data_IF_424800986562
#
_entry.id   IF_424800986562
#
_cell.length_a   1.000
_cell.length_b   1.000
_cell.length_c   1.000
_cell.angle_alpha   90.00
_cell.angle_beta   90.00
_cell.angle_gamma   90.00
#
_symmetry.space_group_name_H-M   'P 1'
#
loop_
_entity.id
_entity.type
_entity.pdbx_description
1 polymer ?
#
# COMPACT_ATOMS: atom_id res chain seq x y z
N UNK A 1 22.33 -0.47 5.71
CA UNK A 1 23.10 -0.38 6.73
C UNK A 1 24.79 -1.66 6.81
N UNK A 2 25.33 -1.16 7.17
CA UNK A 2 27.10 -1.80 7.00
C UNK A 2 26.49 -2.89 9.01
N UNK A 3 25.84 -3.79 8.43
CA UNK A 3 26.52 -4.44 9.98
C UNK A 3 27.83 -4.57 10.95
N UNK A 4 27.86 -3.73 11.57
CA UNK A 4 29.69 -3.91 12.43
C UNK A 4 29.26 -5.11 13.08
N UNK A 5 30.42 -6.34 12.85
CA UNK A 5 30.25 -7.44 13.89
C UNK A 5 30.63 -6.58 15.28
N UNK A 6 30.58 -7.02 16.63
CA UNK A 6 31.59 -6.94 17.98
C UNK A 6 33.06 -7.32 17.36
N UNK A 7 33.22 -8.18 16.57
CA UNK A 7 34.88 -8.08 16.33
C UNK A 7 34.96 -7.10 15.70
N UNK A 8 34.45 -6.41 14.31
CA UNK A 8 34.64 -5.31 13.68
C UNK A 8 35.11 -4.04 14.88
N UNK A 9 34.02 -3.31 15.75
CA UNK A 9 34.24 -2.97 16.22
C UNK A 9 34.93 -2.74 17.45
N UNK A 10 35.78 -3.85 18.40
CA UNK A 10 36.92 -4.11 19.11
C UNK A 10 38.00 -3.54 17.52
N UNK A 11 38.16 -4.38 16.96
CA UNK A 11 39.74 -3.66 15.65
C UNK A 11 39.65 -2.44 15.61
N UNK A 12 38.03 -1.94 15.53
CA UNK A 12 38.58 -0.16 15.18
C UNK A 12 38.27 0.34 16.35
N UNK A 13 38.35 0.29 17.47
CA UNK A 13 38.71 0.71 19.01
C UNK A 13 40.02 0.83 18.91
N UNK A 14 41.07 -0.69 18.81
CA UNK A 14 42.28 -1.01 18.83
C UNK A 14 43.04 -0.04 18.12
N UNK A 15 42.49 0.10 16.27
CA UNK A 15 42.85 0.68 15.14
C UNK A 15 43.36 2.19 15.62
N UNK A 16 41.98 2.65 16.56
CA UNK A 16 42.17 4.17 16.96
C UNK A 16 42.60 4.60 17.93
N UNK A 17 43.53 3.93 18.64
CA UNK A 17 44.16 3.66 20.05
C UNK A 17 43.52 4.11 21.26
N UNK A 18 41.89 4.12 21.09
CA UNK A 18 41.32 4.10 22.10
C UNK A 18 41.24 2.83 23.18
N UNK A 19 40.93 3.56 24.73
CA UNK A 19 41.21 2.34 25.48
C UNK A 19 39.79 1.51 25.33
N UNK A 20 40.13 0.15 26.27
CA UNK A 20 39.67 -1.22 26.25
C UNK A 20 38.15 -0.30 27.51
N UNK A 21 37.98 0.57 27.96
CA UNK A 21 37.07 1.04 28.18
C UNK A 21 35.74 1.71 27.69
N UNK A 22 36.33 2.42 26.16
CA UNK A 22 35.52 3.23 25.42
C UNK A 22 34.64 1.78 24.72
N UNK A 23 35.17 0.85 24.11
CA UNK A 23 34.94 -0.23 23.69
C UNK A 23 33.39 -0.79 24.98
N UNK A 24 34.00 -1.06 25.91
CA UNK A 24 32.71 -1.50 26.64
C UNK A 24 31.78 -0.44 26.81
N UNK A 25 31.86 0.80 26.89
CA UNK A 25 30.89 1.84 27.27
C UNK A 25 29.88 1.59 25.44
N UNK A 26 30.77 2.09 24.39
CA UNK A 26 30.33 1.87 23.15
C UNK A 26 29.13 0.62 23.25
N UNK A 27 29.73 -0.89 23.39
CA UNK A 27 29.02 -2.05 23.18
C UNK A 27 27.69 -2.02 24.64
N UNK A 28 28.13 -1.47 25.61
CA UNK A 28 27.13 -1.47 26.81
C UNK A 28 25.65 -0.16 26.20
N UNK A 29 26.18 0.78 25.39
CA UNK A 29 25.07 1.54 24.83
C UNK A 29 24.36 0.97 23.65
N UNK A 30 25.36 0.30 23.06
CA UNK A 30 24.82 -0.64 21.81
C UNK A 30 23.52 -1.71 21.74
N UNK A 31 23.72 -2.32 22.71
CA UNK A 31 23.67 -3.69 23.72
C UNK A 31 22.79 -3.57 24.22
N UNK A 32 22.74 -2.34 24.86
CA UNK A 32 21.34 -2.35 26.14
C UNK A 32 20.11 -1.76 25.16
N UNK A 33 20.31 -1.22 24.26
CA UNK A 33 19.03 -0.55 23.02
C UNK A 33 18.74 -2.34 23.04
N UNK A 34 17.07 -2.69 23.61
CA UNK A 34 16.38 -3.92 22.99
C UNK A 34 16.73 -3.78 21.48
N UNK A 35 17.24 -4.69 20.79
CA UNK A 35 17.33 -4.82 19.27
C UNK A 35 15.93 -4.40 19.00
N UNK A 36 15.34 -3.31 18.39
CA UNK A 36 14.34 -2.69 17.91
C UNK A 36 14.53 -2.72 16.37
N UNK A 37 15.67 -3.88 15.89
CA UNK A 37 15.35 -4.26 14.48
C UNK A 37 13.93 -5.19 14.19
N UNK A 38 13.01 -4.60 12.88
CA UNK A 38 11.62 -5.23 12.74
C UNK A 38 12.68 -6.34 11.71
N UNK A 39 13.24 -7.42 12.55
CA UNK A 39 13.58 -8.57 12.02
C UNK A 39 11.75 -9.15 11.66
N UNK A 40 12.44 -9.56 10.50
CA UNK A 40 11.54 -10.87 9.68
C UNK A 40 11.27 -11.95 10.75
N UNK A 41 10.35 -11.67 11.52
CA UNK A 41 10.41 -12.83 12.65
C UNK A 41 9.10 -13.61 12.37
N UNK A 42 9.07 -14.88 12.37
CA UNK A 42 7.84 -15.94 11.54
C UNK A 42 6.71 -15.63 12.49
N UNK A 43 6.98 -14.83 13.75
CA UNK A 43 5.93 -14.75 14.59
C UNK A 43 5.05 -13.12 13.74
N UNK A 44 5.66 -12.35 13.35
CA UNK A 44 4.67 -11.22 12.77
C UNK A 44 4.26 -11.57 11.18
N UNK A 45 4.99 -12.56 10.61
CA UNK A 45 3.94 -12.93 9.43
C UNK A 45 2.42 -13.74 10.24
N UNK A 46 2.90 -14.87 11.13
CA UNK A 46 1.79 -14.90 11.40
C UNK A 46 0.89 -14.19 12.26
N UNK A 47 0.67 -13.09 12.35
CA UNK A 47 0.03 -12.20 13.25
C UNK A 47 -0.78 -11.60 11.62
N UNK A 48 0.14 -11.17 11.25
CA UNK A 48 -0.17 -10.70 9.83
C UNK A 48 -1.79 -11.62 8.89
N UNK A 49 -1.25 -12.79 8.72
CA UNK A 49 -1.70 -13.81 8.19
C UNK A 49 -2.64 -13.94 8.70
N UNK A 50 -2.47 -14.33 9.99
CA UNK A 50 -3.98 -14.10 11.08
C UNK A 50 -4.79 -13.49 11.48
N UNK A 51 -4.58 -11.91 10.79
CA UNK A 51 -5.45 -10.34 10.01
C UNK A 51 -6.03 -10.73 9.20
N UNK A 52 -5.14 -11.46 8.12
CA UNK A 52 -6.05 -10.92 6.88
C UNK A 52 -6.94 -12.72 6.96
N UNK A 53 -6.77 -13.61 7.46
CA UNK A 53 -7.94 -14.68 7.81
C UNK A 53 -8.83 -14.18 8.02
N UNK A 54 -8.85 -13.42 9.47
CA UNK A 54 -10.11 -12.95 9.89
C UNK A 54 -11.33 -11.98 8.66
N UNK A 55 -10.44 -11.18 8.34
CA UNK A 55 -10.85 -9.92 7.48
C UNK A 55 -11.50 -10.97 6.26
N UNK A 56 -10.50 -11.62 5.78
CA UNK A 56 -10.80 -12.96 4.78
C UNK A 56 -12.50 -13.82 4.96
N UNK A 57 -12.46 -14.38 5.93
CA UNK A 57 -13.54 -15.21 6.93
C UNK A 57 -15.22 -14.49 6.99
N UNK A 58 -14.85 -12.78 7.71
CA UNK A 58 -16.00 -11.91 7.38
C UNK A 58 -16.70 -11.29 5.91
N UNK A 59 -15.23 -11.05 4.98
CA UNK A 59 -15.45 -11.42 4.05
C UNK A 59 -16.60 -12.12 2.90
N UNK A 60 -15.92 -13.91 3.03
CA UNK A 60 -17.16 -14.72 2.65
C UNK A 60 -17.98 -15.20 3.64
N UNK A 61 -18.20 -14.53 4.91
CA UNK A 61 -19.50 -15.02 5.79
C UNK A 61 -20.82 -14.01 5.23
N UNK A 62 -20.27 -13.04 4.93
CA UNK A 62 -20.97 -11.67 4.64
C UNK A 62 -21.64 -12.30 2.98
N UNK A 63 -20.75 -12.86 2.10
CA UNK A 63 -21.55 -13.72 1.21
C UNK A 63 -22.31 -14.51 1.11
N UNK A 64 -21.74 -15.29 1.97
CA UNK A 64 -22.49 -16.63 2.46
C UNK A 64 -24.04 -16.46 3.01
N UNK A 65 -24.25 -15.36 3.92
CA UNK A 65 -24.75 -15.08 4.69
C UNK A 65 -25.61 -13.53 4.07
N UNK A 66 -25.21 -13.72 3.33
CA UNK A 66 -26.23 -12.40 2.24
C UNK A 66 -28.06 -12.09 2.09
N UNK A 67 -28.29 -13.70 1.74
CA UNK A 67 -29.56 -13.52 1.32
C UNK A 67 -30.33 -14.29 2.53
N UNK A 68 -29.62 -14.89 3.73
CA UNK A 68 -30.30 -15.77 4.91
C UNK A 68 -30.21 -14.93 5.94
N UNK A 69 -29.84 -13.40 6.14
CA UNK A 69 -29.91 -13.13 8.13
C UNK A 69 -30.29 -11.46 7.07
N UNK A 70 -31.16 -11.19 8.30
CA UNK A 70 -31.54 -9.88 8.26
C UNK A 70 -30.34 -8.67 8.76
N UNK A 71 -30.69 -7.49 8.02
CA UNK A 71 -30.09 -6.33 8.15
C UNK A 71 -29.39 -5.60 9.69
N UNK A 72 -30.19 -6.34 10.72
CA UNK A 72 -30.20 -6.12 12.05
C UNK A 72 -28.88 -7.21 12.67
N UNK A 73 -29.21 -8.32 12.23
CA UNK A 73 -27.94 -9.24 12.19
C UNK A 73 -26.88 -9.29 12.35
N UNK A 74 -26.79 -8.49 10.84
CA UNK A 74 -25.25 -8.60 10.56
C UNK A 74 -24.33 -7.35 11.12
N UNK A 75 -25.50 -6.12 11.52
CA UNK A 75 -24.71 -5.20 12.27
C UNK A 75 -24.45 -6.04 13.25
N UNK A 76 -25.12 -6.17 14.31
CA UNK A 76 -24.75 -6.61 15.47
C UNK A 76 -24.01 -7.65 15.54
N UNK A 77 -23.60 -8.43 14.43
CA UNK A 77 -22.23 -9.10 14.11
C UNK A 77 -20.72 -8.65 14.08
N UNK A 78 -21.36 -7.43 12.85
CA UNK A 78 -20.34 -6.65 13.11
C UNK A 78 -19.73 -5.88 14.00
N UNK A 79 -20.69 -5.67 14.50
CA UNK A 79 -20.27 -4.35 16.19
C UNK A 79 -19.18 -5.21 17.18
N UNK A 80 -20.46 -6.36 17.23
CA UNK A 80 -19.65 -7.25 18.35
C UNK A 80 -17.74 -7.48 18.07
N UNK A 81 -18.09 -8.02 16.83
CA UNK A 81 -16.25 -8.08 16.50
C UNK A 81 -15.67 -6.71 16.92
N UNK A 82 -16.21 -5.42 16.08
CA UNK A 82 -15.58 -4.16 16.25
C UNK A 82 -15.14 -4.12 17.57
N UNK A 83 -15.77 -4.29 18.37
CA UNK A 83 -15.66 -3.91 19.80
C UNK A 83 -14.73 -4.91 20.01
N UNK A 84 -14.95 -6.41 19.85
CA UNK A 84 -14.16 -7.32 20.66
C UNK A 84 -12.62 -7.15 20.22
N UNK A 85 -12.21 -7.03 18.54
CA UNK A 85 -10.81 -6.74 18.60
C UNK A 85 -10.43 -5.34 18.69
N UNK A 86 -11.27 -4.35 18.44
CA UNK A 86 -10.71 -2.85 19.09
C UNK A 86 -10.23 -2.73 20.69
N UNK A 87 -11.56 -3.46 21.44
CA UNK A 87 -11.01 -3.36 22.79
C UNK A 87 -9.84 -4.09 23.02
N UNK A 88 -9.61 -5.65 22.88
CA UNK A 88 -8.29 -6.52 22.57
C UNK A 88 -7.42 -5.58 22.00
N UNK A 89 -7.63 -5.24 21.16
CA UNK A 89 -6.38 -4.75 20.00
C UNK A 89 -6.09 -3.24 20.70
N UNK A 90 -7.05 -2.31 21.27
CA UNK A 90 -6.30 -1.42 22.39
C UNK A 90 -5.63 -1.82 23.39
N UNK A 91 -6.05 -2.71 24.02
CA UNK A 91 -5.43 -3.19 25.34
C UNK A 91 -3.99 -3.83 24.89
N UNK A 92 -3.90 -4.73 24.02
CA UNK A 92 -2.56 -5.10 23.62
C UNK A 92 -1.91 -4.21 22.92
N UNK A 93 -2.43 -3.10 22.29
CA UNK A 93 -0.84 -2.12 22.10
C UNK A 93 -0.64 -1.07 22.48
N UNK A 94 -0.92 -0.89 24.28
CA UNK A 94 -0.40 -0.48 24.90
C UNK A 94 0.76 -0.94 25.88
N UNK A 95 0.68 -2.65 25.32
CA UNK A 95 2.05 -3.51 25.96
C UNK A 95 3.27 -3.03 24.84
N UNK A 96 4.34 -2.98 24.89
CA UNK A 96 5.49 -2.91 24.03
C UNK A 96 5.92 -4.25 23.45
N UNK A 97 5.77 -5.20 23.82
CA UNK A 97 5.41 -6.52 23.55
C UNK A 97 4.52 -7.37 22.67
N UNK A 98 3.41 -6.46 22.19
CA UNK A 98 2.58 -6.65 21.82
C UNK A 98 1.87 -5.84 21.05
N UNK A 99 2.90 -5.11 20.72
CA UNK A 99 2.60 -3.96 19.78
C UNK A 99 1.76 -3.74 18.26
N UNK A 100 2.39 -4.89 17.29
CA UNK A 100 1.88 -5.15 16.41
C UNK A 100 1.05 -6.30 16.63
N UNK A 101 0.58 -7.14 17.29
CA UNK A 101 -0.72 -8.18 17.25
C UNK A 101 -2.01 -6.92 17.57
N UNK A 102 -1.72 -5.69 18.77
CA UNK A 102 -2.64 -5.13 19.05
C UNK A 102 -2.92 -4.10 18.25
N UNK A 103 -1.89 -3.37 17.17
CA UNK A 103 -2.36 -2.50 16.02
C UNK A 103 -3.18 -3.37 15.05
N UNK A 104 -2.87 -4.38 14.27
CA UNK A 104 -3.57 -5.58 13.72
C UNK A 104 -4.99 -5.80 13.78
N UNK A 105 -4.94 -6.21 15.18
CA UNK A 105 -6.34 -6.33 15.62
C UNK A 105 -7.27 -5.42 15.61
N UNK A 106 -6.88 -4.01 16.29
CA UNK A 106 -7.18 -2.83 15.73
C UNK A 106 -7.93 -2.36 14.03
N UNK A 107 -7.08 -2.88 12.97
CA UNK A 107 -6.81 -2.66 11.90
C UNK A 107 -8.49 -3.55 11.47
N UNK A 108 -8.02 -4.69 12.09
CA UNK A 108 -9.38 -5.71 11.51
C UNK A 108 -10.65 -5.11 12.35
N UNK A 109 -10.76 -4.10 13.48
CA UNK A 109 -12.27 -3.61 14.24
C UNK A 109 -12.47 -2.42 13.27
N UNK A 110 -11.10 -1.81 12.39
CA UNK A 110 -11.84 -1.03 11.60
C UNK A 110 -12.52 -1.77 10.42
N UNK A 111 -11.84 -2.72 9.86
CA UNK A 111 -12.46 -3.28 8.73
C UNK A 111 -14.04 -3.74 8.46
N UNK A 112 -14.71 -3.87 10.15
CA UNK A 112 -15.55 -4.68 10.21
C UNK A 112 -16.86 -3.51 10.50
N UNK A 113 -16.38 -2.26 10.09
CA UNK A 113 -17.36 -0.94 10.00
C UNK A 113 -17.95 -1.08 8.91
N UNK A 114 -17.51 -1.32 7.53
CA UNK A 114 -18.42 -1.49 6.03
C UNK A 114 -19.61 -2.21 6.19
N UNK A 115 -19.45 -3.56 6.80
CA UNK A 115 -20.00 -4.28 6.97
C UNK A 115 -21.23 -4.05 8.17
N UNK A 116 -20.48 -3.22 9.46
CA UNK A 116 -22.06 -2.84 10.70
C UNK A 116 -22.60 -1.76 9.68
N UNK A 117 -22.44 -0.79 9.15
CA UNK A 117 -22.92 0.33 7.84
C UNK A 117 -24.10 -0.76 7.46
N UNK A 118 -23.90 -0.98 6.39
CA UNK A 118 -24.60 -2.01 5.43
C UNK A 118 -25.49 -2.73 6.00
N UNK A 119 -25.21 -3.40 7.19
CA UNK A 119 -26.69 -4.22 8.17
C UNK A 119 -26.96 -2.99 8.45
N UNK A 120 -26.91 -1.93 8.85
CA UNK A 120 -28.19 -0.92 9.88
C UNK A 120 -29.10 -0.85 8.04
N UNK A 121 -27.69 0.25 6.91
CA UNK A 121 -28.69 1.04 5.78
C UNK A 121 -29.62 -0.25 5.49
N UNK A 122 -29.46 -1.83 5.28
CA UNK A 122 -30.51 -2.91 4.62
C UNK A 122 -31.54 -2.64 6.19
N UNK A 123 -31.29 -2.61 7.33
CA UNK A 123 -32.09 -2.98 8.38
C UNK A 123 -33.24 -1.64 8.02
N UNK A 124 -32.70 -0.46 8.57
CA UNK A 124 -33.69 0.46 7.77
C UNK A 124 -34.07 1.03 6.47
N UNK A 125 -33.78 -0.18 5.46
CA UNK A 125 -34.65 0.06 4.22
C UNK A 125 -33.84 0.90 2.99
N UNK A 126 -32.20 1.57 3.62
CA UNK A 126 -31.99 2.22 2.91
C UNK A 126 -31.24 1.85 1.82
N UNK A 127 -31.05 0.70 2.10
CA UNK A 127 -29.74 -0.35 0.77
C UNK A 127 -30.73 -1.12 -0.31
N UNK A 128 -30.68 -0.34 -1.59
CA UNK A 128 -31.49 -0.84 -2.37
C UNK A 128 -31.73 -2.28 -2.62
N UNK A 129 -33.27 -2.66 -2.97
CA UNK A 129 -33.47 -4.32 -2.34
C UNK A 129 -32.88 -4.95 -4.03
N UNK A 130 -32.36 -4.22 -5.19
CA UNK A 130 -31.91 -5.19 -5.86
C UNK A 130 -30.78 -5.34 -6.10
N UNK A 131 -29.93 -5.26 -4.65
CA UNK A 131 -28.27 -5.17 -4.54
C UNK A 131 -27.96 -6.02 -3.62
N UNK A 132 -27.46 -6.87 -3.52
CA UNK A 132 -26.81 -6.86 -4.88
C UNK A 132 -26.88 -7.58 -6.03
N UNK A 133 -26.86 -6.76 -7.01
CA UNK A 133 -27.02 -7.59 -8.43
C UNK A 133 -25.87 -8.64 -8.98
N UNK A 134 -25.67 -8.71 -10.00
CA UNK A 134 -24.61 -9.49 -10.57
C UNK A 134 -23.09 -9.04 -10.46
N UNK A 135 -22.19 -9.46 -9.37
CA UNK A 135 -21.09 -8.55 -9.44
C UNK A 135 -19.94 -8.58 -10.72
N UNK A 136 -20.58 -9.47 -11.87
CA UNK A 136 -20.04 -9.36 -12.89
C UNK A 136 -19.13 -8.03 -13.77
N UNK A 137 -19.47 -7.17 -13.27
CA UNK A 137 -18.76 -5.82 -14.15
C UNK A 137 -17.93 -5.39 -13.02
N UNK A 138 -16.62 -4.78 -12.97
CA UNK A 138 -15.53 -4.36 -12.55
C UNK A 138 -15.93 -3.17 -11.38
N UNK A 139 -17.28 -2.26 -11.83
CA UNK A 139 -17.65 -1.58 -11.04
C UNK A 139 -19.15 -1.50 -11.47
N UNK A 140 -20.42 -2.65 -10.87
CA UNK A 140 -21.38 -1.90 -11.27
C UNK A 140 -22.28 -0.70 -10.42
N UNK A 141 -23.04 -0.04 -11.13
CA UNK A 141 -23.46 1.35 -10.78
C UNK A 141 -24.10 1.27 -9.28
N UNK A 142 -23.45 1.59 -8.45
CA UNK A 142 -23.54 1.51 -6.94
C UNK A 142 -24.20 2.98 -6.58
N UNK A 143 -25.50 2.84 -6.28
CA UNK A 143 -26.09 3.88 -5.33
C UNK A 143 -25.80 4.88 -4.14
N UNK A 144 -26.00 5.78 -3.46
CA UNK A 144 -24.55 6.66 -2.61
C UNK A 144 -24.95 5.72 -1.10
N UNK A 145 -25.47 4.85 -0.56
CA UNK A 145 -24.89 3.96 0.41
C UNK A 145 -23.57 3.88 0.75
N UNK A 146 -23.09 3.19 -0.47
CA UNK A 146 -21.88 2.63 -0.39
C UNK A 146 -21.16 3.97 -0.27
N UNK A 147 -21.54 4.99 -0.29
CA UNK A 147 -20.32 6.32 -0.33
C UNK A 147 -20.76 6.23 1.16
N UNK A 148 -21.59 6.40 1.75
CA UNK A 148 -21.88 6.34 3.35
C UNK A 148 -21.15 5.46 3.99
N UNK A 149 -21.05 4.15 3.27
CA UNK A 149 -20.03 2.63 4.22
C UNK A 149 -18.62 3.68 4.32
N UNK A 150 -18.40 3.76 3.32
CA UNK A 150 -16.86 4.16 2.75
C UNK A 150 -16.70 5.57 3.73
N UNK A 151 -17.44 6.55 3.86
CA UNK A 151 -17.32 8.05 4.82
C UNK A 151 -17.59 7.32 6.04
N UNK A 152 -17.99 6.86 6.71
CA UNK A 152 -18.00 6.37 7.91
C UNK A 152 -16.81 5.58 7.97
N UNK A 153 -16.39 4.33 7.49
CA UNK A 153 -14.70 3.93 7.37
C UNK A 153 -14.33 4.38 7.79
N UNK A 154 -13.48 6.05 6.66
CA UNK A 154 -12.98 6.75 6.69
C UNK A 154 -12.68 7.35 8.40
N UNK A 155 -14.08 7.85 8.79
CA UNK A 155 -13.76 8.53 10.14
C UNK A 155 -13.43 7.85 11.04
N UNK A 156 -14.30 6.43 11.30
CA UNK A 156 -13.45 5.38 12.42
C UNK A 156 -11.97 4.61 12.04
N UNK A 157 -11.22 5.07 10.95
CA UNK A 157 -10.26 4.92 10.66
C UNK A 157 -9.35 5.92 11.50
N UNK A 158 -9.94 7.19 10.98
CA UNK A 158 -9.08 8.45 11.61
C UNK A 158 -9.36 8.60 13.50
N UNK A 159 -10.38 8.29 13.76
CA UNK A 159 -10.61 8.29 15.16
C UNK A 159 -9.58 7.01 15.80
N UNK A 160 -9.56 5.82 15.31
CA UNK A 160 -8.93 4.79 15.39
C UNK A 160 -7.18 5.29 15.67
N UNK A 161 -6.94 5.91 14.56
CA UNK A 161 -5.46 6.03 14.20
C UNK A 161 -5.16 6.91 15.77
N UNK A 162 -6.11 8.07 16.13
CA UNK A 162 -5.81 8.88 17.00
C UNK A 162 -5.34 8.33 18.14
N UNK A 163 -5.82 7.16 18.60
CA UNK A 163 -5.71 6.19 19.91
C UNK A 163 -4.77 4.87 19.67
N UNK A 164 -4.12 4.43 18.68
CA UNK A 164 -3.67 3.44 17.86
C UNK A 164 -2.81 3.67 16.96
N UNK A 165 -2.04 3.98 16.74
CA UNK A 165 -0.60 4.98 15.65
C UNK A 165 -0.23 3.61 15.27
N UNK A 166 -1.08 3.08 13.94
CA UNK A 166 -0.35 1.68 13.75
C UNK A 166 -0.33 1.72 12.28
N UNK A 167 0.49 2.17 11.61
CA UNK A 167 0.00 2.08 9.92
C UNK A 167 -0.57 0.99 8.69
N UNK A 168 -0.74 -0.01 9.17
CA UNK A 168 -1.87 -0.85 9.09
C UNK A 168 -3.31 -0.08 8.66
N UNK A 169 -3.00 0.49 9.69
CA UNK A 169 -5.20 0.86 9.92
C UNK A 169 -5.16 2.13 8.59
N UNK A 170 -4.04 2.60 7.77
CA UNK A 170 -4.28 3.42 6.59
C UNK A 170 -4.62 2.58 5.49
N UNK A 171 -4.91 1.21 5.85
CA UNK A 171 -4.68 0.16 5.00
C UNK A 171 -6.40 0.33 4.11
N UNK A 172 -7.17 -0.04 5.33
CA UNK A 172 -8.72 0.15 4.78
C UNK A 172 -9.07 1.43 4.73
N UNK A 173 -8.61 2.41 5.59
CA UNK A 173 -8.88 3.34 4.51
C UNK A 173 -8.56 4.38 3.61
N UNK A 174 -7.04 4.04 2.84
CA UNK A 174 -6.62 4.12 1.29
C UNK A 174 -7.85 3.39 0.64
N UNK A 175 -8.14 2.03 1.06
CA UNK A 175 -8.97 1.15 0.51
C UNK A 175 -10.26 2.12 -0.39
N UNK A 176 -10.78 2.22 1.07
CA UNK A 176 -12.74 2.99 1.00
C UNK A 176 -12.06 4.34 0.59
N UNK A 177 -11.00 5.81 0.38
CA UNK A 177 -10.93 6.70 -0.24
C UNK A 177 -11.33 6.14 -2.15
N UNK A 178 -10.40 4.91 -2.42
CA UNK A 178 -10.37 4.28 -3.51
C UNK A 178 -11.54 4.14 -4.62
N UNK A 179 -12.33 3.37 -3.40
CA UNK A 179 -13.96 3.04 -4.14
C UNK A 179 -14.61 4.12 -3.70
N UNK A 180 -14.58 5.12 -2.55
CA UNK A 180 -15.45 6.54 -2.80
C UNK A 180 -14.96 7.32 -4.16
N UNK A 181 -13.92 6.86 -4.48
CA UNK A 181 -13.40 7.96 -5.93
C UNK A 181 -14.24 7.85 -7.29
N UNK A 182 -14.60 6.24 -7.64
CA UNK A 182 -15.71 5.47 -8.36
C UNK A 182 -17.15 5.97 -7.77
N UNK A 183 -17.48 5.51 -6.61
CA UNK A 183 -18.78 5.63 -6.44
C UNK A 183 -19.32 7.00 -6.03
N UNK A 184 -18.77 7.92 -5.10
CA UNK A 184 -18.79 9.50 -5.77
C UNK A 184 -18.78 10.21 -6.54
N UNK A 185 -18.16 9.57 -7.89
CA UNK A 185 -18.37 9.99 -9.07
C UNK A 185 -19.87 9.55 -9.94
N UNK A 186 -20.35 8.93 -9.71
CA UNK A 186 -21.63 8.11 -10.08
C UNK A 186 -22.68 9.41 -9.57
N UNK A 187 -22.78 9.51 -8.11
CA UNK A 187 -23.50 10.56 -7.72
C UNK A 187 -23.25 11.85 -8.31
N UNK A 188 -21.94 12.49 -8.79
CA UNK A 188 -22.06 13.98 -8.83
C UNK A 188 -22.46 14.58 -9.94
N UNK A 189 -22.30 13.01 -10.93
CA UNK A 189 -22.67 13.46 -12.49
C UNK A 189 -23.75 12.48 -12.99
N UNK A 190 -24.31 11.46 -12.33
CA UNK A 190 -24.88 10.93 -12.80
C UNK A 190 -24.78 9.44 -13.75
N UNK A 191 -25.41 8.80 -13.70
CA UNK A 191 -25.59 7.27 -14.42
C UNK A 191 -25.29 6.99 -15.51
N UNK A 192 -24.98 8.09 -16.41
CA UNK A 192 -24.32 8.07 -18.25
C UNK A 192 -23.14 7.94 -18.39
N UNK A 193 -22.20 7.46 -17.49
CA UNK A 193 -20.65 7.49 -17.47
C UNK A 193 -20.27 6.36 -18.58
N UNK A 194 -18.87 6.89 -19.54
CA UNK A 194 -18.21 5.71 -20.53
C UNK A 194 -17.20 5.58 -19.25
N UNK A 195 -17.19 4.06 -19.18
CA UNK A 195 -15.71 3.18 -19.38
C UNK A 195 -14.54 3.96 -19.05
N UNK A 196 -14.25 4.70 -19.97
CA UNK A 196 -13.10 5.25 -20.73
C UNK A 196 -13.08 6.89 -19.84
N UNK A 197 -14.13 7.62 -18.83
CA UNK A 197 -14.46 8.29 -18.01
C UNK A 197 -13.83 7.60 -16.98
N UNK A 198 -14.43 6.66 -16.25
CA UNK A 198 -14.06 6.00 -15.24
C UNK A 198 -12.27 5.99 -15.05
N UNK A 199 -11.86 4.98 -16.25
CA UNK A 199 -10.44 5.30 -16.30
C UNK A 199 -9.85 6.60 -16.28
N UNK A 200 -10.07 7.73 -16.71
CA UNK A 200 -9.94 9.06 -16.03
C UNK A 200 -9.83 9.39 -14.96
N UNK A 201 -11.14 9.10 -14.06
CA UNK A 201 -10.91 9.65 -13.00
C UNK A 201 -10.03 8.75 -12.34
N UNK A 202 -10.24 7.62 -12.12
CA UNK A 202 -9.14 6.43 -11.80
C UNK A 202 -8.03 7.19 -11.94
N UNK A 203 -7.15 7.60 -12.83
CA UNK A 203 -6.13 8.66 -13.33
C UNK A 203 -5.76 9.49 -12.67
N UNK A 204 -6.80 9.94 -12.43
CA UNK A 204 -6.97 11.54 -11.11
C UNK A 204 -7.18 11.05 -10.00
N UNK A 205 -7.86 10.54 -9.26
CA UNK A 205 -7.79 9.93 -8.48
C UNK A 205 -6.99 9.96 -7.42
N UNK A 206 -5.76 8.84 -8.68
CA UNK A 206 -4.48 8.18 -8.16
C UNK A 206 -3.44 9.13 -7.81
N UNK A 207 -3.44 10.03 -8.90
CA UNK A 207 -2.65 11.33 -9.06
C UNK A 207 -2.81 11.75 -7.36
N UNK A 208 -3.90 12.35 -7.22
CA UNK A 208 -4.21 12.71 -6.02
C UNK A 208 -4.02 12.17 -4.48
N UNK A 209 -3.90 11.08 -4.68
CA UNK A 209 -4.05 9.99 -3.41
C UNK A 209 -2.07 9.96 -3.49
N UNK A 210 -1.54 9.99 -4.63
CA UNK A 210 -0.19 10.36 -4.45
C UNK A 210 0.66 11.05 -4.07
N UNK A 211 -0.42 12.18 -4.40
CA UNK A 211 -0.13 14.02 -4.14
C UNK A 211 0.10 13.57 -2.26
N UNK A 212 -1.28 13.41 -1.60
CA UNK A 212 -1.39 12.97 -0.55
C UNK A 212 -0.64 12.43 0.31
N UNK A 213 -0.09 11.26 -0.26
CA UNK A 213 0.99 10.26 0.14
C UNK A 213 2.24 11.10 0.23
N UNK A 214 2.48 11.86 -0.68
CA UNK A 214 3.79 12.44 -0.72
C UNK A 214 3.93 13.85 0.54
N UNK A 215 2.83 14.04 0.89
CA UNK A 215 2.59 15.42 1.73
C UNK A 215 2.40 14.70 2.93
N UNK A 216 1.92 13.97 3.14
CA UNK A 216 1.75 12.34 4.75
C UNK A 216 3.03 12.24 5.01
N UNK A 217 4.32 12.01 3.57
CA UNK A 217 5.52 11.30 4.11
C UNK A 217 6.53 12.13 4.95
N UNK A 218 7.01 11.66 5.53
CA UNK A 218 8.08 12.20 5.73
C UNK A 218 7.71 13.33 7.54
N UNK A 219 6.40 13.09 8.19
CA UNK A 219 6.42 13.83 8.94
C UNK A 219 6.15 12.57 10.69
N UNK A 220 6.39 11.84 10.21
CA UNK A 220 6.36 10.76 11.24
C UNK A 220 7.27 9.43 10.81
N UNK A 221 8.35 8.39 11.82
CA UNK A 221 9.46 7.60 11.85
C UNK A 221 8.75 6.33 11.51
N UNK A 222 7.38 6.19 11.47
CA UNK A 222 6.43 5.17 10.78
C UNK A 222 5.58 5.57 9.27
N UNK A 223 5.77 4.35 8.97
CA UNK A 223 5.17 4.16 7.33
C UNK A 223 3.72 4.49 7.21
N UNK A 224 2.95 5.94 7.71
CA UNK A 224 1.54 5.58 7.32
C UNK A 224 1.38 6.12 5.70
N UNK A 225 1.78 6.64 5.19
CA UNK A 225 2.24 7.15 3.38
C UNK A 225 2.02 5.49 2.43
N UNK A 226 2.23 4.58 3.15
CA UNK A 226 2.68 3.35 2.30
C UNK A 226 1.45 2.77 1.63
N UNK A 227 0.38 2.56 2.46
CA UNK A 227 -0.89 2.40 1.50
C UNK A 227 -1.15 3.27 1.00
N UNK A 228 -1.69 4.66 0.72
CA UNK A 228 -1.61 5.73 0.17
C UNK A 228 -0.96 5.60 -1.42
N UNK A 229 0.22 5.88 -0.75
CA UNK A 229 1.39 5.16 -1.83
C UNK A 229 0.88 4.05 -3.05
N UNK A 230 0.61 2.60 -2.46
CA UNK A 230 0.18 1.59 -2.76
C UNK A 230 -0.97 1.62 -3.80
N UNK A 231 -2.18 2.48 -3.13
CA UNK A 231 -3.52 2.09 -3.47
C UNK A 231 -3.95 3.55 -5.09
N UNK A 232 -2.96 4.20 -4.79
CA UNK A 232 -2.62 5.47 -5.48
C UNK A 232 -2.39 5.18 -6.89
N UNK A 233 -0.87 4.53 -6.64
CA UNK A 233 -0.52 3.73 -7.77
C UNK A 233 -1.06 2.44 -8.51
N UNK A 234 -2.33 1.93 -7.65
CA UNK A 234 -3.27 0.97 -8.24
C UNK A 234 -4.37 1.63 -9.07
N UNK A 235 -5.03 2.97 -8.29
CA UNK A 235 -5.55 3.43 -9.37
C UNK A 235 -4.69 3.78 -10.44
N UNK A 236 -4.09 4.63 -10.10
CA UNK A 236 -3.05 5.63 -11.25
C UNK A 236 -3.09 4.60 -12.46
N UNK A 237 -2.17 3.14 -12.30
CA UNK A 237 -1.62 2.67 -13.36
C UNK A 237 -2.40 1.95 -13.69
N UNK A 238 -3.54 1.02 -13.15
CA UNK A 238 -4.91 0.60 -13.37
C UNK A 238 -5.50 0.95 -14.22
N UNK A 239 -6.04 2.68 -14.03
CA UNK A 239 -6.55 3.23 -15.20
C UNK A 239 -5.76 3.66 -16.42
N UNK A 240 -4.58 3.85 -16.43
CA UNK A 240 -3.67 3.87 -17.44
C UNK A 240 -3.46 3.07 -18.44
N UNK A 241 -3.50 1.56 -17.95
CA UNK A 241 -3.64 0.62 -18.55
C UNK A 241 -4.78 0.16 -19.24
N UNK A 242 -6.24 0.42 -18.36
CA UNK A 242 -7.58 0.19 -18.93
C UNK A 242 -7.74 1.33 -20.22
N UNK A 243 -7.07 2.56 -20.24
CA UNK A 243 -7.04 3.63 -21.05
C UNK A 243 -6.13 3.30 -22.66
N UNK A 244 -5.82 2.20 -22.76
CA UNK A 244 -4.78 1.91 -24.04
C UNK A 244 -5.50 2.12 -24.80
N UNK A 245 -5.53 2.85 -25.73
CA UNK A 245 -6.13 3.66 -27.29
C UNK A 245 -6.04 2.96 -28.93
N UNK A 246 -4.64 1.89 -28.23
CA UNK A 246 -4.27 1.09 -29.19
C UNK A 246 -3.19 1.24 -30.64
N UNK A 247 -2.86 3.15 -30.10
CA UNK A 247 -2.84 3.72 -31.02
C UNK A 247 -1.26 3.45 -30.39
N UNK A 248 -0.33 3.58 -32.00
CA UNK A 248 1.34 3.75 -31.15
C UNK A 248 1.94 4.77 -30.29
N UNK A 249 1.33 5.97 -30.61
CA UNK A 249 1.57 7.35 -30.17
C UNK A 249 1.25 7.17 -27.98
N UNK A 250 -0.40 6.69 -27.93
CA UNK A 250 -0.45 6.34 -26.52
C UNK A 250 0.25 5.21 -26.45
N UNK A 251 0.68 4.38 -26.26
CA UNK A 251 1.66 3.27 -26.13
C UNK A 251 2.70 3.61 -25.89
N UNK A 252 3.54 4.77 -26.71
CA UNK A 252 4.64 5.45 -26.56
C UNK A 252 4.49 6.23 -25.07
N UNK A 253 3.78 7.06 -24.68
CA UNK A 253 3.14 7.47 -24.02
C UNK A 253 3.26 6.85 -22.20
N UNK A 254 2.63 5.79 -22.44
CA UNK A 254 2.21 4.94 -21.18
C UNK A 254 3.31 4.22 -20.92
N UNK A 255 4.53 3.82 -21.62
CA UNK A 255 5.54 3.19 -21.87
C UNK A 255 6.60 4.39 -21.07
N UNK A 256 6.37 5.80 -21.46
CA UNK A 256 7.28 6.72 -20.84
C UNK A 256 6.95 7.39 -19.47
N UNK A 257 5.66 6.93 -18.92
CA UNK A 257 5.06 7.41 -18.15
C UNK A 257 5.39 6.47 -16.67
N UNK A 258 5.89 5.52 -17.12
CA UNK A 258 5.96 3.85 -16.45
C UNK A 258 7.94 4.38 -16.22
N UNK A 259 8.37 4.72 -16.90
CA UNK A 259 10.18 4.96 -16.62
C UNK A 259 9.67 5.85 -16.14
N UNK A 260 9.00 6.97 -15.72
CA UNK A 260 9.34 8.05 -15.01
C UNK A 260 9.09 7.57 -13.40
N UNK A 261 7.86 6.52 -14.03
CA UNK A 261 7.50 5.95 -12.21
C UNK A 261 8.51 5.29 -11.36
N UNK A 262 9.77 4.94 -12.15
CA UNK A 262 10.83 3.93 -12.30
C UNK A 262 11.90 5.29 -11.74
N UNK A 263 11.91 6.37 -12.05
CA UNK A 263 13.16 7.35 -11.88
C UNK A 263 12.40 7.99 -10.65
N UNK A 264 10.88 8.09 -10.45
CA UNK A 264 10.01 8.56 -8.99
C UNK A 264 10.93 7.77 -7.72
N UNK A 265 10.68 6.31 -8.19
CA UNK A 265 11.34 5.62 -7.15
C UNK A 265 12.87 5.78 -6.42
N UNK A 266 13.78 6.31 -7.41
CA UNK A 266 14.65 6.22 -7.06
C UNK A 266 15.03 8.16 -6.50
N UNK A 267 13.97 8.55 -7.04
CA UNK A 267 13.75 10.13 -6.08
C UNK A 267 12.83 10.45 -4.83
N UNK A 268 12.07 9.48 -4.92
CA UNK A 268 11.10 9.21 -3.33
C UNK A 268 11.63 8.27 -2.50
N UNK A 269 12.26 7.43 -3.13
CA UNK A 269 13.09 6.46 -2.19
C UNK A 269 12.16 5.20 -1.47
N UNK A 270 10.99 5.12 -2.87
CA UNK A 270 9.69 4.29 -2.69
C UNK A 270 9.64 3.08 -3.55
N UNK A 271 10.04 1.62 -3.04
CA UNK A 271 9.90 0.78 -4.03
C UNK A 271 8.68 0.32 -4.62
N UNK A 272 7.27 1.21 -4.06
CA UNK A 272 6.57 0.91 -4.52
C UNK A 272 6.30 1.41 -6.06
N UNK A 273 7.41 2.26 -6.31
CA UNK A 273 6.85 2.88 -7.94
C UNK A 273 7.80 2.10 -8.64
N UNK A 274 8.66 1.56 -8.09
CA UNK A 274 9.59 0.79 -8.73
C UNK A 274 8.81 -0.39 -9.45
N UNK A 275 8.11 -1.55 -8.65
CA UNK A 275 7.21 -2.41 -9.19
C UNK A 275 6.37 -1.97 -10.17
N UNK A 276 5.54 -0.62 -9.98
CA UNK A 276 4.50 -0.66 -10.65
C UNK A 276 4.90 -0.11 -11.92
N UNK A 277 5.76 0.96 -12.23
CA UNK A 277 6.58 0.99 -13.23
C UNK A 277 7.44 -0.02 -14.00
N UNK A 278 7.88 -1.10 -13.64
CA UNK A 278 8.47 -2.25 -14.11
C UNK A 278 7.70 -2.86 -14.42
N UNK A 279 6.27 -3.18 -13.87
CA UNK A 279 4.82 -4.04 -14.35
C UNK A 279 4.35 -3.13 -15.76
N UNK A 280 4.62 -1.96 -15.62
CA UNK A 280 3.43 -1.48 -17.22
C UNK A 280 4.59 -1.79 -17.99
N UNK A 281 5.65 -0.89 -18.26
CA UNK A 281 6.95 -1.51 -19.17
C UNK A 281 7.07 -2.69 -19.16
N UNK A 282 6.91 -3.77 -18.60
CA UNK A 282 7.14 -4.94 -19.07
C UNK A 282 5.64 -5.35 -20.18
N UNK A 283 4.21 -5.23 -19.24
CA UNK A 283 2.89 -4.71 -20.25
C UNK A 283 3.09 -4.43 -21.42
N UNK A 284 3.81 -2.93 -21.33
CA UNK A 284 4.41 -2.13 -22.98
C UNK A 284 4.89 -3.44 -23.89
N UNK A 285 5.74 -3.73 -23.43
CA UNK A 285 6.74 -4.88 -24.16
C UNK A 285 6.09 -5.73 -24.19
N UNK A 286 5.21 -6.71 -23.63
CA UNK A 286 4.40 -7.63 -24.04
C UNK A 286 3.44 -7.19 -25.49
N UNK A 287 2.69 -6.40 -24.97
CA UNK A 287 2.00 -5.95 -25.98
C UNK A 287 2.48 -6.11 -27.49
N UNK A 288 3.60 -4.55 -27.43
CA UNK A 288 4.38 -4.94 -28.80
C UNK A 288 5.20 -6.30 -29.31
N UNK A 289 5.38 -6.94 -28.67
CA UNK A 289 6.07 -8.24 -28.73
C UNK A 289 5.12 -9.27 -29.26
N UNK A 290 3.74 -8.95 -28.62
CA UNK A 290 2.47 -10.04 -29.83
C UNK A 290 2.32 -9.32 -31.27
N UNK A 291 2.52 -8.14 -30.93
CA UNK A 291 2.21 -7.39 -32.51
C UNK A 291 3.46 -7.72 -33.57
N UNK A 292 4.79 -7.95 -32.94
CA UNK A 292 5.73 -7.67 -34.08
C UNK A 292 6.27 -8.81 -34.32
N UNK A 293 6.08 -10.09 -33.22
CA UNK A 293 6.71 -11.78 -33.50
C UNK A 293 5.44 -12.61 -33.21
N UNK A 294 4.50 -12.67 -34.05
CA UNK A 294 3.36 -13.43 -34.12
C UNK A 294 3.95 -14.97 -34.59
N UNK A 295 5.14 -15.19 -34.46
CA UNK A 295 5.62 -16.84 -33.93
C UNK A 295 6.53 -16.66 -33.49
N UNK A 296 6.59 -17.26 -32.16
CA UNK A 296 7.19 -17.82 -31.39
C UNK A 296 8.56 -17.99 -30.62
N UNK A 297 9.36 -17.49 -31.60
CA UNK A 297 10.88 -18.30 -31.30
C UNK A 297 11.59 -16.71 -31.54
N UNK A 298 10.92 -15.61 -31.96
CA UNK A 298 11.04 -14.47 -31.76
C UNK A 298 11.47 -13.72 -30.57
N UNK A 299 9.82 -13.97 -30.04
CA UNK A 299 9.26 -13.31 -28.82
C UNK A 299 10.11 -13.78 -27.47
N UNK A 300 10.61 -15.44 -27.56
CA UNK A 300 10.88 -15.55 -26.51
C UNK A 300 12.47 -14.72 -26.19
N UNK A 301 13.09 -14.77 -27.72
CA UNK A 301 14.26 -14.16 -27.78
C UNK A 301 14.87 -12.84 -27.04
N UNK A 302 13.39 -11.91 -27.46
CA UNK A 302 13.02 -10.87 -27.63
C UNK A 302 13.49 -10.19 -25.84
N UNK A 303 12.04 -11.45 -25.24
CA UNK A 303 11.66 -10.93 -23.58
C UNK A 303 13.15 -11.54 -22.89
N UNK A 304 13.77 -12.43 -23.55
CA UNK A 304 15.28 -12.83 -22.79
C UNK A 304 15.80 -11.68 -23.02
N UNK A 305 16.49 -11.20 -24.44
CA UNK A 305 17.23 -10.11 -23.88
C UNK A 305 16.95 -8.46 -23.14
N UNK A 306 15.55 -8.45 -23.49
CA UNK A 306 15.29 -7.02 -22.27
C UNK A 306 15.60 -8.27 -21.01
N UNK A 307 14.92 -9.33 -20.40
CA UNK A 307 15.43 -9.51 -18.93
C UNK A 307 16.80 -9.51 -18.66
N UNK A 308 17.43 -9.74 -19.92
CA UNK A 308 19.15 -9.79 -19.61
C UNK A 308 19.41 -8.01 -19.53
N UNK A 309 19.16 -7.06 -20.25
CA UNK A 309 18.82 -6.11 -20.21
C UNK A 309 18.63 -5.11 -18.59
N UNK A 310 17.47 -5.50 -18.66
CA UNK A 310 17.02 -5.37 -16.71
C UNK A 310 18.31 -5.63 -15.91
N UNK A 311 18.76 -6.96 -16.09
CA UNK A 311 19.72 -7.31 -14.69
C UNK A 311 20.97 -6.51 -14.95
N UNK A 312 21.52 -6.34 -15.80
CA UNK A 312 22.81 -5.59 -16.35
C UNK A 312 22.63 -3.92 -16.05
N UNK A 313 21.63 -3.75 -15.79
CA UNK A 313 21.55 -2.28 -15.66
C UNK A 313 20.95 -2.01 -14.11
N UNK A 314 20.30 -3.09 -13.39
CA UNK A 314 20.82 -3.41 -12.32
C UNK A 314 21.87 -3.38 -11.46
N UNK A 315 22.57 -4.90 -11.89
CA UNK A 315 23.96 -4.43 -11.47
C UNK A 315 24.86 -3.28 -11.66
N UNK A 316 24.75 -2.54 -12.66
CA UNK A 316 25.03 -1.21 -13.43
C UNK A 316 24.90 -0.45 -12.26
N UNK A 317 23.78 -0.09 -11.57
CA UNK A 317 22.97 0.54 -11.02
C UNK A 317 23.54 0.34 -9.45
N UNK A 318 23.57 -0.48 -8.98
CA UNK A 318 24.44 -0.99 -7.72
C UNK A 318 25.87 -0.63 -7.71
N UNK A 319 26.47 -0.95 -9.01
CA UNK A 319 28.09 -0.40 -9.00
C UNK A 319 28.04 0.79 -8.85
N UNK A 320 27.32 1.84 -9.29
CA UNK A 320 27.37 3.39 -9.47
C UNK A 320 26.51 3.81 -8.30
N UNK A 321 26.42 3.01 -7.44
CA UNK A 321 24.57 3.87 -6.36
C UNK A 321 25.63 4.75 -5.76
N UNK A 322 26.54 5.05 -5.14
CA UNK A 322 27.00 6.22 -4.65
C UNK A 322 27.20 7.38 -5.64
N UNK A 323 27.60 7.03 -6.31
CA UNK A 323 27.86 8.59 -7.25
C UNK A 323 26.26 8.82 -7.81
N UNK A 324 25.50 8.00 -8.30
CA UNK A 324 24.25 8.10 -8.68
C UNK A 324 23.28 8.85 -7.89
N UNK A 325 23.42 8.54 -6.32
CA UNK A 325 23.15 8.79 -5.35
C UNK A 325 23.43 10.38 -4.91
N UNK A 326 24.93 10.75 -5.43
CA UNK A 326 25.53 11.77 -5.28
C UNK A 326 24.80 12.82 -6.18
N UNK A 327 24.82 12.68 -7.69
CA UNK A 327 24.16 13.62 -8.38
C UNK A 327 22.86 13.70 -8.24
N UNK A 328 22.21 12.54 -7.45
CA UNK A 328 20.53 12.76 -8.10
C UNK A 328 20.52 13.61 -6.66
N UNK A 329 21.39 13.32 -5.10
CA UNK A 329 21.07 14.51 -3.98
C UNK A 329 20.72 15.48 -4.39
N UNK A 330 20.65 16.55 -4.91
CA UNK A 330 19.81 17.86 -5.08
C UNK A 330 18.88 17.87 -5.43
N UNK A 331 18.42 16.59 -6.24
CA UNK A 331 16.82 16.74 -6.85
C UNK A 331 15.94 15.86 -5.83
N UNK A 332 16.84 15.15 -4.93
CA UNK A 332 15.52 14.26 -4.04
C UNK A 332 15.40 15.60 -2.67
N UNK A 333 13.91 15.58 -2.76
CA UNK A 333 12.87 16.54 -1.52
C UNK A 333 13.16 16.62 -0.48
N UNK A 334 13.44 17.65 0.19
CA UNK A 334 13.94 17.95 1.60
C UNK A 334 13.28 16.76 2.20
N UNK A 335 11.72 16.76 2.40
CA UNK A 335 11.62 15.28 3.01
C UNK A 335 11.77 13.93 3.46
N UNK A 336 12.17 14.18 2.24
CA UNK A 336 13.09 12.34 1.92
C UNK A 336 14.38 12.61 2.56
N UNK A 337 15.19 13.84 2.09
CA UNK A 337 16.33 13.75 2.70
C UNK A 337 16.07 13.70 5.01
N UNK A 338 14.91 14.70 5.08
CA UNK A 338 15.30 14.26 6.46
C UNK A 338 14.76 12.86 7.02
N UNK A 339 14.00 12.34 6.56
CA UNK A 339 13.76 10.50 6.59
C UNK A 339 14.91 10.06 6.82
N UNK A 340 15.75 9.95 5.96
CA UNK A 340 17.06 9.26 5.31
C UNK A 340 18.01 9.56 6.41
N UNK A 341 17.68 11.07 6.84
CA UNK A 341 18.68 11.17 7.66
C UNK A 341 18.62 10.93 9.68
N UNK A 342 17.17 10.93 9.66
CA UNK A 342 16.68 9.86 10.98
C UNK A 342 17.02 8.59 10.64
N UNK A 343 17.28 7.71 9.65
CA UNK A 343 17.57 6.50 9.95
C UNK A 343 19.53 6.95 10.02
N UNK A 344 19.89 6.37 11.29
CA UNK A 344 21.15 5.78 11.76
C UNK A 344 21.93 5.47 10.54
N UNK A 345 22.81 5.92 9.86
CA UNK A 345 23.61 5.07 8.81
C UNK A 345 24.34 3.77 9.38
#
# INVERSE_FOLDING_TARGET
>A
MKNFSEQQLQLAVERAGLEQSVFQRIRSELFAQPESRPGFEVAHIAYYLGALLIIGAMGWFITDAWTSLSGATIALIALAYAVIFGGVGIALYRRPATLIPGGLLSAVAVCMTPLAVYGLERQIGWWPATDPGSYTRFHPMIDGSWVLMEAVTLLVAAVVLRYVRFPFITAPAAYALWFMSMDGTSLLFGKRWTFHQECWISVAFGVLMLALAYFADGETEKDFAFWFYLFGLMAFTGGLTLLGDGNQIGKAIYCLIHLFLIFLAIVLQRKAFLVFGAIGVFCYLEGEATGFFRNSFGFTLALTLIGILFIVAGLLYKKNEAALTGYLYPIIPARVKHRHALEPA
#
